data_IF_425077158541
#
_entry.id   IF_425077158541
#
_cell.length_a   1.000
_cell.length_b   1.000
_cell.length_c   1.000
_cell.angle_alpha   90.00
_cell.angle_beta   90.00
_cell.angle_gamma   90.00
#
_symmetry.space_group_name_H-M   'P 1'
#
loop_
_entity.id
_entity.type
_entity.pdbx_description
1 polymer ?
#
# COMPACT_ATOMS: atom_id res chain seq x y z
N UNK A 1 15.22 12.47 25.26
CA UNK A 1 13.47 11.62 25.30
C UNK A 1 13.33 12.39 24.14
N UNK A 2 12.73 11.53 23.03
CA UNK A 2 12.08 11.68 21.85
C UNK A 2 10.99 12.83 21.85
N UNK A 3 10.25 13.94 20.99
CA UNK A 3 9.29 14.16 21.13
C UNK A 3 7.94 13.71 21.31
N UNK A 4 6.74 13.97 21.90
CA UNK A 4 6.05 12.54 21.83
C UNK A 4 5.55 12.60 20.51
N UNK A 5 5.37 14.10 19.39
CA UNK A 5 4.98 14.29 18.39
C UNK A 5 6.00 13.09 17.24
N UNK A 6 6.67 13.31 17.62
CA UNK A 6 7.75 12.66 16.88
C UNK A 6 7.57 10.93 16.90
N UNK A 7 7.34 10.11 18.51
CA UNK A 7 6.33 8.93 18.66
C UNK A 7 5.75 8.72 18.31
N UNK A 8 5.00 9.40 18.31
CA UNK A 8 3.09 9.13 17.46
C UNK A 8 3.37 8.88 16.07
N UNK A 9 4.12 9.89 15.13
CA UNK A 9 4.26 10.22 13.82
C UNK A 9 4.95 8.48 13.50
N UNK A 10 6.03 8.39 14.29
CA UNK A 10 6.47 6.77 13.67
C UNK A 10 5.67 5.78 13.95
N UNK A 11 4.82 5.51 15.30
CA UNK A 11 4.47 5.07 15.70
C UNK A 11 3.13 5.08 14.31
N UNK A 12 2.44 5.98 13.95
CA UNK A 12 1.50 5.83 12.36
C UNK A 12 1.98 5.56 11.59
N UNK A 13 3.23 5.84 10.96
CA UNK A 13 3.96 5.21 9.69
C UNK A 13 4.14 4.13 9.33
N UNK A 14 4.67 3.38 10.77
CA UNK A 14 4.64 1.90 10.96
C UNK A 14 3.06 0.94 11.05
N UNK A 15 2.37 1.69 11.40
CA UNK A 15 0.65 0.97 11.33
C UNK A 15 0.89 1.43 9.83
N UNK A 16 0.66 2.31 9.35
CA UNK A 16 0.28 2.91 7.93
C UNK A 16 0.71 1.35 6.96
N UNK A 17 2.12 1.33 6.99
CA UNK A 17 2.74 0.67 6.39
C UNK A 17 2.37 -1.08 6.77
N UNK A 18 2.39 -1.27 7.87
CA UNK A 18 1.89 -3.03 8.71
C UNK A 18 0.39 -3.09 8.54
N UNK A 19 -0.55 -2.63 8.09
CA UNK A 19 -1.97 -2.64 7.71
C UNK A 19 -1.85 -3.63 6.47
N UNK A 20 -1.61 -2.37 5.42
CA UNK A 20 -1.55 -3.13 3.98
C UNK A 20 -0.58 -3.90 3.99
N UNK A 21 0.68 -4.61 4.35
CA UNK A 21 1.21 -5.36 4.39
C UNK A 21 0.28 -6.76 4.67
N UNK A 22 -0.16 -6.80 5.82
CA UNK A 22 -0.88 -7.86 6.74
C UNK A 22 -2.09 -8.14 5.63
N UNK A 23 -2.95 -7.33 4.88
CA UNK A 23 -3.59 -7.56 3.89
C UNK A 23 -3.34 -7.69 2.77
N UNK A 24 -2.36 -7.56 1.69
CA UNK A 24 -1.90 -8.40 1.11
C UNK A 24 -1.01 -9.86 0.96
N UNK A 25 -0.22 -9.91 2.41
CA UNK A 25 -0.59 -11.33 3.02
C UNK A 25 -1.70 -12.09 3.11
N UNK A 26 -2.77 -11.40 3.80
CA UNK A 26 -3.88 -12.06 3.81
C UNK A 26 -4.71 -12.89 2.18
N UNK A 27 -4.89 -11.44 1.36
CA UNK A 27 -4.82 -11.98 -0.38
C UNK A 27 -4.30 -13.08 -0.45
N UNK A 28 -2.83 -12.76 -0.65
CA UNK A 28 -1.96 -13.71 -0.96
C UNK A 28 -2.35 -15.48 -0.62
N UNK A 29 -2.74 -15.57 0.75
CA UNK A 29 -3.52 -16.54 1.36
C UNK A 29 -4.65 -17.23 0.59
N UNK A 30 -5.37 -16.26 0.64
CA UNK A 30 -6.90 -16.28 0.55
C UNK A 30 -6.66 -16.96 -0.85
N UNK A 31 -5.70 -16.33 -2.31
CA UNK A 31 -5.61 -16.83 -3.24
C UNK A 31 -4.77 -18.10 -3.49
N UNK A 32 -3.77 -18.28 -2.49
CA UNK A 32 -3.43 -19.75 -2.38
C UNK A 32 -4.23 -20.69 -2.09
N UNK A 33 -5.14 -20.32 -1.46
CA UNK A 33 -6.31 -21.28 -0.88
C UNK A 33 -7.41 -21.56 -1.89
N UNK A 34 -7.88 -20.25 -2.56
CA UNK A 34 -8.47 -20.48 -3.53
C UNK A 34 -8.09 -21.06 -5.27
N UNK A 35 -6.44 -21.23 -5.34
CA UNK A 35 -6.15 -21.58 -6.38
C UNK A 35 -5.82 -23.07 -6.17
N UNK A 36 -5.57 -23.80 -5.09
CA UNK A 36 -4.66 -25.46 -4.55
C UNK A 36 -6.06 -25.86 -4.03
N UNK A 37 -7.02 -25.39 -2.92
CA UNK A 37 -7.64 -25.94 -1.93
C UNK A 37 -9.28 -26.20 -2.41
N UNK A 38 -9.76 -24.71 -2.95
CA UNK A 38 -11.35 -24.52 -2.86
C UNK A 38 -11.62 -25.04 -4.07
N UNK A 39 -12.85 -25.81 -3.86
CA UNK A 39 -13.58 -26.77 -5.04
C UNK A 39 -14.07 -26.05 -5.48
N UNK A 40 -13.83 -26.30 -7.06
CA UNK A 40 -14.54 -25.64 -8.43
C UNK A 40 -15.29 -25.13 -8.25
N UNK A 41 -16.38 -26.43 -7.87
CA UNK A 41 -17.93 -26.23 -7.72
C UNK A 41 -18.92 -25.07 -6.84
N UNK A 42 -17.59 -24.44 -6.16
CA UNK A 42 -18.69 -23.64 -5.12
C UNK A 42 -17.19 -21.83 -4.22
N UNK A 43 -16.09 -22.19 -5.47
CA UNK A 43 -15.17 -21.50 -5.52
C UNK A 43 -15.61 -19.95 -6.40
N UNK A 44 -16.28 -18.97 -5.33
CA UNK A 44 -16.60 -17.90 -5.90
C UNK A 44 -15.82 -16.88 -6.43
N UNK A 45 -15.71 -15.86 -6.19
CA UNK A 45 -14.59 -15.06 -6.77
C UNK A 45 -13.60 -14.80 -6.36
N UNK A 46 -12.93 -14.51 -7.42
CA UNK A 46 -10.78 -14.43 -7.18
C UNK A 46 -10.59 -13.23 -6.44
N UNK A 47 -9.88 -13.94 -5.26
CA UNK A 47 -9.35 -12.72 -4.36
C UNK A 47 -9.07 -11.24 -5.01
N UNK A 48 -8.98 -10.16 -4.27
CA UNK A 48 -8.96 -8.40 -5.10
C UNK A 48 -7.52 -8.53 -4.75
N UNK A 49 -6.17 -8.37 -5.28
CA UNK A 49 -5.33 -7.87 -4.14
C UNK A 49 -4.95 -6.01 -4.58
N UNK A 50 -5.90 -5.55 -5.60
CA UNK A 50 -5.62 -3.98 -6.31
C UNK A 50 -5.45 -3.28 -4.87
N UNK A 51 -6.34 -2.98 -4.13
CA UNK A 51 -6.31 -2.04 -2.98
C UNK A 51 -5.07 -2.46 -1.98
N UNK A 52 -5.14 -3.18 -1.58
CA UNK A 52 -3.87 -3.43 -0.46
C UNK A 52 -2.84 -3.63 -0.84
N UNK A 53 -2.52 -3.58 -2.29
CA UNK A 53 -1.35 -3.50 -2.90
C UNK A 53 -0.93 -2.07 -3.51
N UNK A 54 -1.79 -1.40 -3.88
CA UNK A 54 -1.82 -0.27 -4.09
C UNK A 54 -1.14 0.82 -2.88
N UNK A 55 -1.70 0.28 -1.95
CA UNK A 55 -1.80 1.16 0.04
C UNK A 55 -0.55 0.82 0.21
N UNK A 56 0.13 -0.60 -0.10
CA UNK A 56 1.45 -0.95 0.47
C UNK A 56 2.30 -0.23 -0.49
N UNK A 57 2.19 0.27 -1.56
CA UNK A 57 3.47 0.72 -2.88
C UNK A 57 3.16 2.40 -1.87
N UNK A 58 1.83 2.63 -1.82
CA UNK A 58 1.92 4.34 -1.56
C UNK A 58 2.50 4.34 -0.03
N UNK A 59 2.22 3.85 1.01
CA UNK A 59 2.91 3.45 2.36
C UNK A 59 4.45 3.04 2.12
N UNK A 60 4.72 2.35 1.03
CA UNK A 60 6.42 2.21 1.34
C UNK A 60 6.91 3.41 1.20
N UNK A 61 6.24 3.93 0.17
CA UNK A 61 6.86 5.67 -0.77
C UNK A 61 6.79 6.46 0.35
N UNK A 62 5.85 6.54 1.51
CA UNK A 62 5.93 7.47 3.07
C UNK A 62 6.79 7.49 3.68
N UNK A 63 7.13 5.46 3.52
CA UNK A 63 8.61 5.29 4.57
C UNK A 63 9.37 5.58 4.34
N UNK A 64 9.89 6.09 2.59
CA UNK A 64 11.51 6.01 2.62
C UNK A 64 12.03 7.01 3.17
N UNK A 65 11.61 8.40 3.54
CA UNK A 65 12.41 9.46 4.41
C UNK A 65 12.73 8.97 5.58
N UNK A 66 11.76 7.97 6.18
CA UNK A 66 12.18 7.09 7.43
C UNK A 66 12.95 5.95 8.14
N UNK A 67 13.26 5.34 6.76
CA UNK A 67 13.45 4.10 6.80
C UNK A 67 14.87 3.88 6.30
N UNK A 68 16.01 3.81 7.30
CA UNK A 68 17.42 3.62 6.90
C UNK A 68 18.05 2.32 6.61
N UNK A 69 17.56 1.57 6.07
CA UNK A 69 17.74 0.15 5.41
C UNK A 69 17.49 0.30 4.03
N UNK A 70 17.85 -0.22 3.16
CA UNK A 70 18.10 -1.05 1.83
C UNK A 70 16.66 -1.74 1.70
N UNK A 71 15.46 -1.37 0.41
CA UNK A 71 16.32 -0.34 -0.91
C UNK A 71 15.46 1.01 -0.32
N UNK A 72 14.95 1.52 1.09
CA UNK A 72 14.45 2.64 0.93
C UNK A 72 15.25 4.38 0.90
N UNK A 73 16.56 3.58 1.45
CA UNK A 73 17.62 4.56 1.49
C UNK A 73 18.00 5.22 0.13
N UNK A 74 18.31 4.22 -1.03
CA UNK A 74 18.57 4.27 -2.19
C UNK A 74 16.99 5.16 -3.26
N UNK A 75 15.58 4.21 -2.62
CA UNK A 75 14.89 5.11 -3.01
C UNK A 75 14.58 6.51 -2.64
N UNK A 76 15.18 6.83 -1.18
CA UNK A 76 14.50 8.61 -0.56
C UNK A 76 15.83 8.94 -1.46
N UNK A 77 17.09 8.48 -1.51
CA UNK A 77 17.97 9.49 -2.49
C UNK A 77 17.75 9.48 -3.73
N UNK A 78 17.06 8.60 -4.43
CA UNK A 78 16.58 9.52 -5.71
C UNK A 78 15.24 10.24 -6.23
N UNK A 79 14.37 10.48 -4.51
CA UNK A 79 13.17 11.42 -4.66
C UNK A 79 13.58 12.32 -4.96
N UNK A 80 12.79 13.05 -6.22
CA UNK A 80 12.95 14.43 -6.75
C UNK A 80 12.72 15.40 -5.98
N UNK A 81 12.26 15.39 -5.04
CA UNK A 81 11.63 16.33 -4.02
C UNK A 81 12.73 17.12 -3.50
N UNK A 82 12.55 18.31 -3.23
CA UNK A 82 13.25 18.76 -2.47
C UNK A 82 13.58 18.63 -0.74
N UNK A 83 14.62 18.97 0.17
CA UNK A 83 14.04 18.07 1.27
C UNK A 83 12.60 18.92 2.22
N UNK A 84 12.71 20.07 2.01
CA UNK A 84 12.15 21.03 2.48
C UNK A 84 10.17 20.41 2.51
N UNK A 85 10.24 20.01 1.22
CA UNK A 85 8.64 19.57 0.29
C UNK A 85 9.01 17.81 1.08
N UNK A 86 9.82 16.77 1.74
CA UNK A 86 9.27 15.63 1.97
C UNK A 86 8.12 15.51 2.85
N UNK A 87 7.78 16.49 3.82
CA UNK A 87 6.92 16.38 4.62
C UNK A 87 5.55 16.01 4.02
N UNK A 88 5.41 17.00 3.22
CA UNK A 88 4.26 16.83 2.13
C UNK A 88 4.36 15.41 1.10
N UNK A 89 5.38 15.18 0.82
CA UNK A 89 5.08 14.56 -0.13
C UNK A 89 4.92 12.96 0.89
N UNK A 90 5.44 12.82 2.36
CA UNK A 90 4.71 11.61 2.92
C UNK A 90 3.33 11.76 3.24
N UNK A 91 2.58 13.04 3.36
CA UNK A 91 0.92 13.01 3.82
C UNK A 91 0.72 12.70 2.44
N UNK A 92 0.65 13.54 1.38
CA UNK A 92 -0.02 12.92 0.19
C UNK A 92 0.41 11.45 -0.17
N UNK A 93 1.42 10.86 -0.10
CA UNK A 93 1.36 8.98 -0.16
C UNK A 93 0.82 8.64 1.16
N UNK A 94 0.72 8.89 2.31
CA UNK A 94 -0.30 8.36 2.77
C UNK A 94 -2.38 8.94 2.74
N UNK A 95 -2.03 9.57 1.91
CA UNK A 95 -3.73 10.31 1.81
C UNK A 95 -4.16 9.32 0.83
N UNK A 96 -2.72 8.57 -0.20
CA UNK A 96 -3.19 8.38 -1.94
C UNK A 96 -3.03 6.58 -1.04
N UNK A 97 -2.48 6.04 0.05
CA UNK A 97 -2.37 5.11 0.27
C UNK A 97 -4.22 4.71 0.77
N UNK A 98 -4.72 5.57 1.84
CA UNK A 98 -5.99 5.21 2.13
C UNK A 98 -7.39 5.58 1.22
N UNK A 99 -6.81 6.44 0.24
CA UNK A 99 -7.87 6.34 -1.38
C UNK A 99 -7.76 5.38 -1.73
N UNK A 100 -6.43 4.81 -1.94
CA UNK A 100 -6.00 3.32 -2.81
C UNK A 100 -7.01 2.32 -2.36
N UNK A 101 -7.60 2.14 -0.89
CA UNK A 101 -7.83 1.39 0.07
C UNK A 101 -9.43 1.55 -0.26
N UNK A 102 -9.80 2.55 -0.05
CA UNK A 102 -11.36 3.02 -0.44
C UNK A 102 -11.56 2.84 -1.99
N UNK A 103 -10.98 2.93 -2.64
CA UNK A 103 -11.74 3.08 -3.88
C UNK A 103 -11.09 2.09 -4.99
N UNK A 104 -10.08 1.44 -4.42
CA UNK A 104 -9.51 0.20 -5.97
C UNK A 104 -10.59 -0.25 -6.20
N UNK A 105 -11.88 -0.49 -5.73
CA UNK A 105 -12.85 -1.45 -6.62
C UNK A 105 -13.00 -0.53 -7.73
N UNK A 106 -13.30 0.96 -7.70
CA UNK A 106 -13.71 1.50 -8.91
C UNK A 106 -12.64 1.85 -9.98
N UNK A 107 -11.07 2.11 -9.31
CA UNK A 107 -10.31 2.47 -9.92
C UNK A 107 -9.75 1.17 -10.68
N UNK A 108 -9.65 -0.34 -10.14
CA UNK A 108 -9.41 -1.44 -11.15
C UNK A 108 -11.06 -1.11 -12.67
N UNK A 109 -11.78 -1.05 -12.01
CA UNK A 109 -13.21 -1.19 -13.65
C UNK A 109 -13.48 -0.24 -14.04
N UNK A 110 -12.52 1.19 -13.75
CA UNK A 110 -12.25 2.08 -14.91
C UNK A 110 -11.09 1.64 -15.59
N UNK A 111 -9.89 0.78 -15.06
CA UNK A 111 -8.80 0.58 -15.75
C UNK A 111 -9.19 -0.81 -16.78
N UNK A 112 -10.40 -1.45 -16.54
CA UNK A 112 -10.71 -2.61 -17.42
C UNK A 112 -11.95 -2.03 -18.37
N UNK A 113 -12.30 -1.29 -17.95
CA UNK A 113 -13.24 -0.48 -18.87
C UNK A 113 -12.17 0.49 -20.22
N UNK A 114 -11.58 0.99 -19.70
CA UNK A 114 -10.39 1.30 -20.52
C UNK A 114 -9.59 0.53 -21.47
N UNK A 115 -9.25 -1.11 -20.95
CA UNK A 115 -8.49 -1.96 -21.56
C UNK A 115 -9.60 -2.10 -22.48
N UNK A 116 -11.02 -2.20 -22.97
CA UNK A 116 -11.72 -2.88 -23.66
C UNK A 116 -12.36 -4.10 -22.86
N UNK A 117 -11.78 -4.75 -21.29
CA UNK A 117 -12.59 -5.52 -21.06
C UNK A 117 -13.89 -5.57 -20.01
N UNK A 118 -14.87 -5.33 -21.14
CA UNK A 118 -16.07 -5.23 -20.15
C UNK A 118 -16.76 -6.59 -19.74
#
# INVERSE_FOLDING_TARGET
>A
MLPTQVILALLVLQLALAIPLFAVVIQLLRWLHWCFMANPLSRGDRPQFTGPVLALVFSALAATDFLSFEPFVTMSAMNPIPESGRAYFTVAMLALAVWSWAYAGTIRNRVRALLGAA
#
